data_IF_806847028268
#
_entry.id   IF_806847028268
#
_cell.length_a   1.000
_cell.length_b   1.000
_cell.length_c   1.000
_cell.angle_alpha   90.00
_cell.angle_beta   90.00
_cell.angle_gamma   90.00
#
_symmetry.space_group_name_H-M   'P 1'
#
loop_
_entity.id
_entity.type
_entity.pdbx_description
1 polymer ?
#
# COMPACT_ATOMS: atom_id res chain seq x y z
N UNK A 1 39.39 -1.72 -2.15
CA UNK A 1 38.35 -2.19 -1.44
C UNK A 1 37.24 -0.74 -1.94
N UNK A 2 37.62 0.17 -2.27
CA UNK A 2 37.03 1.26 -2.84
C UNK A 2 35.51 1.01 -3.67
N UNK A 3 36.34 0.56 -4.84
CA UNK A 3 35.64 0.27 -5.93
C UNK A 3 34.03 -0.85 -5.80
N UNK A 4 34.29 -1.62 -4.76
CA UNK A 4 33.69 -2.66 -4.37
C UNK A 4 32.24 -1.92 -3.54
N UNK A 5 32.84 -0.82 -2.93
CA UNK A 5 32.00 -0.18 -1.68
C UNK A 5 31.30 0.94 -2.30
N UNK A 6 31.70 1.89 -3.18
CA UNK A 6 30.91 2.31 -4.92
C UNK A 6 30.29 2.02 -4.88
N UNK A 7 30.44 0.29 -5.75
CA UNK A 7 29.48 -0.79 -6.87
C UNK A 7 28.32 -0.82 -5.81
N UNK A 8 28.59 -0.66 -4.49
CA UNK A 8 27.45 -1.20 -3.48
C UNK A 8 26.28 -0.50 -3.25
N UNK A 9 27.65 0.68 -3.11
CA UNK A 9 26.53 1.84 -2.80
C UNK A 9 25.49 2.31 -4.00
N UNK A 10 25.95 1.97 -4.97
CA UNK A 10 25.29 2.51 -6.44
C UNK A 10 24.03 1.38 -6.48
N UNK A 11 24.03 0.17 -6.37
CA UNK A 11 23.43 -0.66 -6.10
C UNK A 11 22.21 -0.67 -5.03
N UNK A 12 22.72 -0.22 -4.06
CA UNK A 12 21.40 0.22 -2.99
C UNK A 12 20.72 1.44 -3.47
N UNK A 13 20.86 2.37 -4.46
CA UNK A 13 20.76 3.45 -4.62
C UNK A 13 19.54 3.23 -5.80
N UNK A 14 19.97 2.65 -6.94
CA UNK A 14 19.53 1.28 -7.54
C UNK A 14 17.98 0.92 -7.15
N UNK A 15 18.16 0.08 -5.91
CA UNK A 15 17.41 -0.79 -5.51
C UNK A 15 16.28 0.28 -4.82
N UNK A 16 16.72 1.12 -4.38
CA UNK A 16 15.74 1.77 -3.84
C UNK A 16 14.92 3.02 -4.48
N UNK A 17 15.70 3.35 -5.72
CA UNK A 17 15.00 4.05 -7.25
C UNK A 17 13.73 2.95 -7.68
N UNK A 18 13.87 1.42 -7.81
CA UNK A 18 13.05 0.71 -8.27
C UNK A 18 11.99 0.11 -7.37
N UNK A 19 12.60 0.17 -6.18
CA UNK A 19 11.37 0.24 -4.99
C UNK A 19 10.28 1.52 -4.96
N UNK A 20 10.67 2.44 -5.28
CA UNK A 20 9.81 3.73 -5.40
C UNK A 20 8.97 3.79 -6.80
N UNK A 21 9.40 3.27 -7.77
CA UNK A 21 8.81 2.87 -8.72
C UNK A 21 7.61 2.67 -9.00
N UNK A 22 8.03 0.83 -8.58
CA UNK A 22 6.91 -0.23 -8.27
C UNK A 22 5.65 0.46 -7.13
N UNK A 23 6.32 0.83 -6.41
CA UNK A 23 5.10 1.76 -5.48
C UNK A 23 3.94 2.75 -5.79
N UNK A 24 5.00 3.75 -6.91
CA UNK A 24 3.78 4.95 -7.44
C UNK A 24 2.81 3.99 -8.46
N UNK A 25 3.45 3.23 -9.35
CA UNK A 25 2.63 2.29 -9.89
C UNK A 25 2.00 1.40 -9.48
N UNK A 26 2.05 1.17 -8.02
CA UNK A 26 0.52 0.28 -7.35
C UNK A 26 -0.22 1.33 -6.27
N UNK A 27 0.23 2.64 -6.61
CA UNK A 27 -0.42 3.52 -5.96
C UNK A 27 -1.38 4.44 -7.35
N UNK A 28 -1.02 4.30 -8.30
CA UNK A 28 -1.73 4.69 -9.44
C UNK A 28 -2.62 3.48 -10.16
N UNK A 29 -2.42 2.12 -10.19
CA UNK A 29 -3.57 1.27 -9.91
C UNK A 29 -4.54 1.63 -8.83
N UNK A 30 -4.20 1.84 -7.92
CA UNK A 30 -5.24 2.26 -6.58
C UNK A 30 -6.33 3.38 -6.97
N UNK A 31 -5.30 4.68 -7.56
CA UNK A 31 -5.66 5.82 -8.09
C UNK A 31 -6.96 5.33 -9.28
N UNK A 32 -6.73 4.91 -10.09
CA UNK A 32 -7.73 4.52 -11.40
C UNK A 32 -8.32 3.43 -10.94
N UNK A 33 -8.39 2.52 -9.81
CA UNK A 33 -9.62 2.36 -9.41
C UNK A 33 -10.89 2.67 -8.53
N UNK A 34 -10.17 3.96 -8.20
CA UNK A 34 -11.01 4.93 -7.59
C UNK A 34 -11.72 5.80 -8.69
N UNK A 35 -10.93 6.51 -9.42
CA UNK A 35 -11.22 6.77 -10.68
C UNK A 35 -12.34 6.03 -11.20
N UNK A 36 -13.69 6.23 -11.05
CA UNK A 36 -14.33 5.37 -11.47
C UNK A 36 -15.10 5.95 -13.14
N UNK A 37 -14.90 7.44 -13.15
CA UNK A 37 -15.36 8.33 -14.62
C UNK A 37 -14.07 8.19 -15.64
N UNK A 38 -12.95 8.14 -14.70
CA UNK A 38 -11.52 8.15 -15.64
C UNK A 38 -11.35 9.69 -16.24
N UNK A 39 -11.66 10.67 -15.32
CA UNK A 39 -11.19 12.28 -15.02
C UNK A 39 -9.80 12.62 -15.06
N UNK A 40 -9.12 12.11 -14.30
CA UNK A 40 -8.01 11.95 -13.39
C UNK A 40 -8.48 12.80 -11.76
N UNK A 41 -9.22 12.87 -11.64
CA UNK A 41 -9.92 13.03 -10.21
C UNK A 41 -10.84 12.20 -9.58
N UNK A 42 -10.26 12.05 -7.84
CA UNK A 42 -10.95 11.42 -7.54
C UNK A 42 -11.86 11.62 -5.90
N UNK A 43 -13.48 11.94 -6.74
CA UNK A 43 -14.29 12.24 -5.77
C UNK A 43 -14.61 11.79 -4.54
N UNK A 44 -15.66 12.12 -3.42
CA UNK A 44 -15.65 11.27 -2.60
C UNK A 44 -16.80 10.26 -2.69
N UNK A 45 -18.05 10.60 -4.27
CA UNK A 45 -19.05 9.80 -4.47
C UNK A 45 -18.20 8.22 -4.59
N UNK A 46 -17.15 8.77 -5.79
CA UNK A 46 -16.39 7.38 -5.85
C UNK A 46 -15.42 6.48 -5.30
N UNK A 47 -14.88 7.70 -4.11
CA UNK A 47 -14.26 7.03 -2.78
C UNK A 47 -15.30 6.23 -2.11
N UNK A 48 -16.40 6.35 -1.88
CA UNK A 48 -17.55 5.78 -0.97
C UNK A 48 -17.92 4.63 -1.93
N UNK A 49 -18.60 4.65 -3.10
CA UNK A 49 -18.35 3.72 -3.95
C UNK A 49 -17.14 2.44 -4.44
N UNK A 50 -16.13 2.72 -4.49
CA UNK A 50 -15.22 1.77 -4.05
C UNK A 50 -14.96 1.21 -3.15
N UNK A 51 -14.79 1.91 -1.76
CA UNK A 51 -15.29 1.65 -0.06
C UNK A 51 -16.42 0.58 0.15
N UNK A 52 -17.46 0.75 -0.78
CA UNK A 52 -18.61 0.02 0.02
C UNK A 52 -18.40 -1.10 -1.03
N UNK A 53 -17.46 -1.59 -1.99
CA UNK A 53 -17.30 -2.97 -2.75
C UNK A 53 -16.31 -3.77 -1.80
N UNK A 54 -14.82 -2.66 -1.77
CA UNK A 54 -14.21 -3.60 -0.76
C UNK A 54 -14.13 -3.55 0.76
N UNK A 55 -14.62 -2.93 1.58
CA UNK A 55 -15.21 -3.12 2.69
C UNK A 55 -16.85 -3.52 3.14
N UNK A 56 -17.06 -3.79 4.28
CA UNK A 56 -18.62 -3.48 4.82
C UNK A 56 -18.67 -1.80 4.77
N UNK A 57 -20.28 -1.88 4.62
CA UNK A 57 -20.58 -0.68 4.57
C UNK A 57 -20.71 0.29 5.41
N UNK A 58 -20.68 0.09 6.56
CA UNK A 58 -20.56 0.67 7.67
C UNK A 58 -19.02 1.44 7.83
N UNK A 59 -17.80 0.75 7.10
CA UNK A 59 -16.80 1.11 7.26
C UNK A 59 -16.20 2.42 6.39
N UNK A 60 -17.24 1.73 5.42
CA UNK A 60 -17.15 2.66 4.01
C UNK A 60 -17.26 4.11 4.25
N UNK A 61 -18.43 4.56 4.81
CA UNK A 61 -18.88 5.96 4.89
C UNK A 61 -18.23 6.55 5.73
N UNK A 62 -17.81 6.01 6.87
CA UNK A 62 -16.61 6.85 8.63
C UNK A 62 -15.27 6.87 7.27
N UNK A 63 -14.88 6.33 6.26
CA UNK A 63 -13.58 6.29 5.63
C UNK A 63 -13.89 7.30 4.25
N UNK A 64 -14.65 7.14 3.84
CA UNK A 64 -14.66 8.46 2.52
C UNK A 64 -14.56 9.07 3.43
N UNK A 65 -15.17 10.12 4.31
CA UNK A 65 -15.38 10.78 4.87
C UNK A 65 -14.02 11.42 5.16
N UNK A 66 -13.07 10.59 5.88
CA UNK A 66 -11.94 10.90 6.53
C UNK A 66 -10.63 11.09 4.93
N UNK A 67 -11.24 10.69 3.98
CA UNK A 67 -10.08 10.67 2.60
C UNK A 67 -10.46 11.99 2.33
N UNK A 68 -11.96 12.78 1.85
CA UNK A 68 -12.15 13.73 1.29
C UNK A 68 -12.56 15.05 2.03
N UNK A 69 -12.34 14.83 3.59
CA UNK A 69 -12.73 16.07 4.15
C UNK A 69 -12.28 17.15 4.19
N UNK A 70 -10.98 17.29 3.92
CA UNK A 70 -9.74 18.49 3.28
C UNK A 70 -9.69 18.73 1.43
N UNK A 71 -9.92 17.91 1.11
CA UNK A 71 -9.92 18.36 -0.45
C UNK A 71 -10.85 17.38 -1.10
N UNK A 72 -12.41 17.84 -1.95
CA UNK A 72 -13.18 17.28 -2.67
C UNK A 72 -12.39 16.48 -3.60
N UNK A 73 -11.14 16.58 -4.43
CA UNK A 73 -11.17 16.17 -5.57
C UNK A 73 -9.53 15.71 -5.38
N UNK A 74 -8.76 14.29 -5.27
CA UNK A 74 -7.52 13.80 -5.43
C UNK A 74 -7.23 13.44 -6.25
N UNK A 75 -6.26 14.01 -6.69
CA UNK A 75 -5.49 13.74 -8.12
C UNK A 75 -4.48 12.45 -7.71
N UNK A 76 -4.01 11.46 -8.88
CA UNK A 76 -3.22 10.98 -8.59
C UNK A 76 -1.43 11.37 -7.65
N UNK A 77 -1.22 12.28 -7.94
CA UNK A 77 -0.23 13.38 -7.23
C UNK A 77 -0.43 13.69 -5.94
N UNK A 78 -2.09 14.16 -5.49
CA UNK A 78 -2.28 14.08 -4.12
C UNK A 78 -2.63 12.61 -3.44
N UNK A 79 -2.57 11.48 -4.30
CA UNK A 79 -2.50 10.31 -3.42
C UNK A 79 -1.07 9.94 -3.33
N UNK A 80 -0.15 10.24 -3.84
CA UNK A 80 1.29 9.68 -4.30
C UNK A 80 1.97 10.75 -2.75
N UNK A 81 1.08 11.91 -2.43
CA UNK A 81 2.02 12.70 -1.59
C UNK A 81 0.98 12.61 0.00
N UNK A 82 0.07 12.03 0.06
CA UNK A 82 -0.70 11.09 1.01
C UNK A 82 -0.40 10.08 1.26
N UNK A 83 0.59 9.27 0.70
CA UNK A 83 1.09 8.02 0.81
C UNK A 83 2.70 8.09 1.30
N UNK A 84 3.06 9.61 1.15
CA UNK A 84 4.67 9.96 1.29
C UNK A 84 4.81 10.02 2.99
N UNK A 85 3.59 10.72 3.26
CA UNK A 85 3.80 11.79 4.53
C UNK A 85 2.97 11.14 5.56
N UNK A 86 2.46 9.53 4.85
CA UNK A 86 1.95 8.79 5.77
C UNK A 86 3.09 7.93 6.75
N UNK A 87 2.70 8.13 8.17
CA UNK A 87 3.72 7.62 9.11
C UNK A 87 4.48 5.78 9.28
N UNK A 88 3.18 5.27 7.93
CA UNK A 88 3.50 3.67 7.52
C UNK A 88 5.04 3.58 6.36
N UNK A 89 4.75 5.43 5.35
CA UNK A 89 5.85 5.23 4.45
C UNK A 89 7.29 4.36 4.79
N UNK A 90 7.46 5.12 6.34
CA UNK A 90 9.05 4.99 6.67
C UNK A 90 8.83 3.91 7.95
N UNK A 91 7.64 2.93 7.64
CA UNK A 91 8.31 1.52 8.52
C UNK A 91 9.27 0.29 7.93
N UNK A 92 9.88 0.37 8.77
CA UNK A 92 11.04 -0.83 8.89
C UNK A 92 10.20 -2.03 8.70
N UNK A 93 11.22 -3.00 7.84
CA UNK A 93 10.91 -4.66 8.25
C UNK A 93 10.01 -5.19 9.34
N UNK A 94 10.59 -4.85 10.55
CA UNK A 94 9.91 -5.11 11.88
C UNK A 94 8.76 -4.28 12.12
N UNK A 95 8.45 -2.99 11.51
CA UNK A 95 7.22 -2.72 12.14
C UNK A 95 5.92 -3.37 11.22
N UNK A 96 6.29 -3.70 9.71
CA UNK A 96 5.70 -4.68 8.45
C UNK A 96 5.41 -5.92 9.64
N UNK A 97 6.64 -6.55 9.86
CA UNK A 97 6.13 -7.67 10.07
C UNK A 97 4.93 -7.67 11.59
N UNK A 98 5.38 -6.61 12.63
CA UNK A 98 4.56 -6.33 13.83
C UNK A 98 3.14 -5.87 12.82
N UNK A 99 3.24 -5.42 11.90
CA UNK A 99 1.67 -4.89 11.69
C UNK A 99 0.80 -6.32 11.13
N UNK A 100 2.09 -7.33 11.05
CA UNK A 100 1.24 -8.32 9.91
C UNK A 100 0.88 -9.11 10.86
N UNK A 101 1.60 -9.45 12.61
CA UNK A 101 0.93 -10.28 13.39
C UNK A 101 -0.03 -9.74 13.85
N UNK A 102 0.09 -8.45 14.42
CA UNK A 102 -1.00 -7.76 15.66
C UNK A 102 -2.17 -7.31 14.62
N UNK A 103 -2.45 -6.77 13.42
CA UNK A 103 -3.06 -6.17 12.43
C UNK A 103 -3.91 -7.18 11.83
N UNK A 104 -2.83 -7.86 10.81
CA UNK A 104 -3.41 -8.47 9.72
C UNK A 104 -3.48 -10.00 10.03
N UNK A 105 -3.15 -10.34 11.51
CA UNK A 105 -3.29 -11.85 11.94
C UNK A 105 -3.17 -12.94 10.77
N UNK A 106 -1.79 -12.79 10.06
CA UNK A 106 -1.06 -13.29 9.62
C UNK A 106 0.05 -13.75 10.05
N UNK A 107 0.30 -14.57 11.23
CA UNK A 107 2.36 -14.40 11.49
C UNK A 107 2.72 -15.26 10.89
N UNK A 108 2.08 -16.04 9.88
CA UNK A 108 2.73 -17.52 9.38
C UNK A 108 3.58 -16.44 8.09
N UNK A 109 3.82 -15.81 7.73
CA UNK A 109 3.82 -15.00 6.26
C UNK A 109 5.43 -14.38 6.82
N UNK A 110 5.65 -13.97 8.57
CA UNK A 110 6.82 -13.13 8.94
C UNK A 110 7.55 -13.25 8.12
N UNK A 111 8.45 -14.68 8.25
CA UNK A 111 9.87 -14.93 7.21
C UNK A 111 9.45 -14.61 6.10
N UNK A 112 8.93 -14.24 5.49
CA UNK A 112 8.64 -14.16 3.93
C UNK A 112 8.63 -13.07 3.95
N UNK A 113 8.23 -11.70 4.68
CA UNK A 113 8.49 -10.34 4.74
C UNK A 113 9.66 -10.32 5.12
N UNK A 114 10.40 -10.85 6.22
CA UNK A 114 12.28 -10.59 6.61
C UNK A 114 12.80 -11.16 5.05
N UNK A 115 12.08 -11.97 4.18
CA UNK A 115 13.23 -12.53 2.84
C UNK A 115 13.27 -11.82 2.17
N UNK A 116 12.08 -11.22 2.11
CA UNK A 116 11.53 -10.06 1.20
C UNK A 116 12.20 -8.32 1.41
N UNK A 117 12.54 -8.48 2.53
CA UNK A 117 12.84 -7.16 3.16
C UNK A 117 11.57 -6.28 2.79
N UNK A 118 10.43 -6.92 3.03
CA UNK A 118 9.46 -6.05 3.09
C UNK A 118 9.05 -4.56 4.00
N UNK A 119 9.46 -3.46 3.43
CA UNK A 119 9.52 -2.48 4.33
C UNK A 119 8.17 -1.57 3.97
N UNK A 120 7.98 -0.13 4.87
CA UNK A 120 6.68 0.61 4.55
C UNK A 120 6.54 0.49 3.06
N UNK A 121 7.70 1.42 2.13
CA UNK A 121 7.63 1.67 1.17
C UNK A 121 7.42 0.93 -0.12
N UNK A 122 7.25 -0.59 0.56
CA UNK A 122 6.36 -1.80 -0.77
C UNK A 122 5.03 -2.26 -0.06
N UNK A 123 4.77 -1.34 0.76
CA UNK A 123 2.75 -1.82 1.24
C UNK A 123 2.25 -1.71 -0.30
N UNK A 124 2.09 -0.37 -0.65
CA UNK A 124 1.12 0.13 -2.14
C UNK A 124 1.23 -1.43 -2.79
N UNK A 125 2.48 -2.04 -2.98
CA UNK A 125 2.49 -3.43 -3.82
C UNK A 125 1.49 -4.56 -3.79
N UNK A 126 1.65 -4.80 -2.31
CA UNK A 126 0.24 -5.43 -1.53
C UNK A 126 -0.97 -5.20 -1.59
N UNK A 127 -1.34 -3.86 -2.14
CA UNK A 127 -2.94 -3.30 -2.36
C UNK A 127 -3.16 -3.43 -4.03
N UNK A 128 -2.30 -4.02 -4.66
CA UNK A 128 -2.63 -4.10 -6.13
C UNK A 128 -3.75 -4.89 -6.13
N UNK A 129 -4.86 -4.43 -7.25
CA UNK A 129 -5.66 -5.09 -7.41
C UNK A 129 -5.92 -6.25 -8.13
N UNK A 130 -4.90 -6.87 -8.92
CA UNK A 130 -4.98 -7.96 -9.37
C UNK A 130 -3.79 -9.46 -8.36
N UNK A 131 -3.71 -8.55 -7.01
CA UNK A 131 -2.34 -9.65 -6.31
C UNK A 131 -1.23 -10.49 -6.96
N UNK A 132 -1.04 -9.68 -8.29
CA UNK A 132 -0.19 -10.39 -8.65
C UNK A 132 1.14 -10.27 -8.29
N UNK A 133 1.37 -9.14 -7.39
CA UNK A 133 2.87 -9.20 -6.51
C UNK A 133 2.59 -10.17 -5.26
N UNK A 134 1.79 -10.49 -4.48
CA UNK A 134 1.02 -11.43 -3.23
C UNK A 134 1.47 -12.95 -4.20
N UNK A 135 1.05 -12.87 -5.22
CA UNK A 135 1.32 -14.78 -6.05
C UNK A 135 2.53 -14.75 -6.74
N UNK A 136 2.91 -14.22 -7.43
CA UNK A 136 4.14 -14.10 -8.37
C UNK A 136 5.29 -13.85 -7.40
N UNK A 137 5.42 -13.03 -6.13
CA UNK A 137 6.70 -12.61 -5.91
C UNK A 137 6.80 -13.29 -4.01
N UNK A 138 5.61 -13.04 -3.30
CA UNK A 138 5.53 -14.01 -2.17
C UNK A 138 4.93 -15.19 -2.32
N UNK A 139 4.34 -15.31 -3.11
CA UNK A 139 4.21 -17.09 -3.52
C UNK A 139 2.99 -17.47 -2.73
N UNK A 140 2.19 -16.70 -1.81
CA UNK A 140 0.71 -16.80 -1.23
C UNK A 140 -0.73 -16.93 -1.96
N UNK A 141 -0.49 -18.33 -1.69
CA UNK A 141 -1.52 -19.18 -2.88
C UNK A 141 -3.01 -18.72 -2.30
N UNK A 142 -3.03 -19.30 -1.01
CA UNK A 142 -4.78 -18.46 -0.03
C UNK A 142 -5.30 -17.40 -0.66
N UNK A 143 -6.51 -17.16 -1.00
CA UNK A 143 -7.49 -16.19 -1.40
C UNK A 143 -7.71 -15.65 -0.65
N UNK A 144 -8.18 -16.20 0.71
CA UNK A 144 -8.37 -15.60 1.73
C UNK A 144 -7.28 -14.43 2.10
N UNK A 145 -5.87 -15.24 2.25
CA UNK A 145 -4.64 -14.38 3.15
C UNK A 145 -4.65 -13.40 1.87
N UNK A 146 -4.96 -13.45 0.76
CA UNK A 146 -4.38 -12.33 -0.41
C UNK A 146 -5.30 -10.97 -0.09
N UNK A 147 -6.70 -11.15 0.15
CA UNK A 147 -7.73 -10.52 0.06
C UNK A 147 -7.47 -9.82 1.66
N UNK A 148 -7.65 -10.06 2.71
CA UNK A 148 -6.65 -9.93 4.15
C UNK A 148 -5.69 -8.86 3.58
N UNK A 149 -4.76 -8.89 3.56
CA UNK A 149 -3.34 -8.31 2.87
C UNK A 149 -4.12 -7.14 2.28
N UNK A 150 -4.33 -7.34 1.09
CA UNK A 150 -5.19 -6.64 0.36
C UNK A 150 -5.92 -5.31 1.02
N UNK A 151 -6.64 -5.47 1.39
CA UNK A 151 -7.49 -4.77 2.46
C UNK A 151 -6.86 -4.17 3.53
N UNK A 152 -5.91 -4.98 4.28
CA UNK A 152 -5.10 -4.06 5.40
C UNK A 152 -4.07 -3.12 4.79
N UNK A 153 -3.47 -3.28 3.49
CA UNK A 153 -2.76 -2.16 2.78
C UNK A 153 -3.20 -1.35 2.48
N UNK A 154 -4.58 -1.36 1.61
CA UNK A 154 -5.12 -0.65 1.41
C UNK A 154 -5.68 0.61 2.51
N UNK A 155 -5.90 0.10 3.77
CA UNK A 155 -6.36 0.94 4.78
C UNK A 155 -5.25 1.39 5.69
N UNK A 156 -4.36 1.10 5.81
CA UNK A 156 -2.88 1.95 5.76
C UNK A 156 -2.74 2.76 4.88
N UNK A 157 -2.96 2.48 3.97
CA UNK A 157 -2.29 3.69 2.12
C UNK A 157 -3.39 4.52 2.39
N UNK A 158 -4.47 4.45 2.57
CA UNK A 158 -5.32 5.53 2.33
C UNK A 158 -5.74 6.04 3.59
N UNK A 159 -5.66 5.52 4.68
CA UNK A 159 -6.16 6.12 6.29
C UNK A 159 -5.14 6.09 7.24
N UNK A 160 -4.14 5.65 7.00
CA UNK A 160 -2.93 5.60 8.22
C UNK A 160 -2.69 4.64 8.81
N UNK A 161 -1.75 4.44 9.74
CA UNK A 161 -1.67 3.38 10.63
C UNK A 161 -3.16 3.77 11.94
N UNK A 162 -3.48 2.73 12.40
CA UNK A 162 -4.45 2.51 13.36
C UNK A 162 -3.59 3.43 14.38
N UNK A 163 -4.22 4.46 15.07
CA UNK A 163 -3.92 4.99 16.39
C UNK A 163 -3.77 3.89 17.51
N UNK A 164 -2.96 3.78 17.77
CA UNK A 164 -3.40 3.23 19.42
C UNK A 164 -3.86 3.98 20.63
#
# INVERSE_FOLDING_TARGET
MAVCSDICGATDEILSCFTKILSYEAIEDLHRNLDGDKNGEVDHFETEKFLRKEFNSGDAAKKSRMLNSDDPLISLTDLWQMWRNNPAFNWTVRDTTQWLVSLVDLPQYVDLFRQHNLDGRSLPRLAMQNMSYLTDVLGIQNPIHKKKLMLRALDIILFGPPRR
#
